data_IF_328425631056
#
_entry.id   IF_328425631056
#
_cell.length_a   1.000
_cell.length_b   1.000
_cell.length_c   1.000
_cell.angle_alpha   90.00
_cell.angle_beta   90.00
_cell.angle_gamma   90.00
#
_symmetry.space_group_name_H-M   'P 1'
#
loop_
_entity.id
_entity.type
_entity.pdbx_description
1 polymer ?
#
# COMPACT_ATOMS: atom_id res chain seq x y z
N UNK A 1 -63.03 23.90 7.33
CA UNK A 1 -63.36 23.34 8.85
C UNK A 1 -62.59 23.09 10.20
N UNK A 2 -62.62 24.17 11.15
CA UNK A 2 -63.61 25.08 11.95
C UNK A 2 -64.11 23.32 13.01
N UNK A 3 -63.29 23.32 14.64
CA UNK A 3 -63.34 23.48 15.73
C UNK A 3 -64.69 22.90 16.14
N UNK A 4 -64.14 21.63 16.68
CA UNK A 4 -64.41 22.11 17.98
C UNK A 4 -64.40 20.64 18.99
N UNK A 5 -64.44 20.18 20.46
CA UNK A 5 -64.83 21.07 21.51
C UNK A 5 -63.83 20.73 22.71
N UNK A 6 -64.30 21.99 23.89
CA UNK A 6 -63.38 21.31 24.94
C UNK A 6 -64.92 20.75 25.97
N UNK A 7 -64.06 20.40 26.89
CA UNK A 7 -64.52 20.75 28.53
C UNK A 7 -65.50 19.42 28.86
N UNK A 8 -64.40 18.87 30.20
CA UNK A 8 -65.90 18.74 31.27
C UNK A 8 -64.77 19.18 32.70
N UNK A 9 -65.25 19.77 33.40
CA UNK A 9 -64.85 20.48 34.73
C UNK A 9 -65.55 20.47 35.89
N UNK A 10 -64.81 19.85 37.04
CA UNK A 10 -65.71 19.49 38.09
C UNK A 10 -65.58 17.88 38.62
N UNK A 11 -64.89 17.62 39.66
CA UNK A 11 -65.50 17.44 41.28
C UNK A 11 -64.66 17.68 41.85
N UNK A 12 -64.72 18.82 43.43
CA UNK A 12 -63.81 19.06 44.14
C UNK A 12 -64.39 17.99 45.41
N UNK A 13 -63.59 17.45 46.47
CA UNK A 13 -63.85 16.75 47.53
C UNK A 13 -62.92 17.46 48.53
N UNK A 14 -63.90 17.77 50.14
CA UNK A 14 -63.35 18.84 50.90
C UNK A 14 -62.32 18.16 52.25
N UNK A 15 -61.70 18.61 52.60
CA UNK A 15 -60.85 18.41 54.03
C UNK A 15 -60.99 17.38 54.98
N UNK A 16 -60.04 17.94 56.13
CA UNK A 16 -60.01 18.33 57.14
C UNK A 16 -58.56 18.89 57.53
N UNK A 17 -58.16 20.25 57.34
CA UNK A 17 -58.16 20.54 58.90
C UNK A 17 -57.35 19.85 59.63
N UNK A 18 -56.22 20.27 60.26
CA UNK A 18 -55.36 20.00 61.39
C UNK A 18 -54.43 21.44 61.54
N UNK A 19 -55.05 22.25 62.82
CA UNK A 19 -54.06 23.43 62.95
C UNK A 19 -52.91 22.38 63.94
N UNK A 20 -52.19 23.30 63.86
CA UNK A 20 -50.93 24.07 64.99
C UNK A 20 -50.23 24.45 64.24
N UNK A 21 -49.82 25.39 64.26
CA UNK A 21 -49.21 26.86 65.55
C UNK A 21 -47.78 26.25 66.11
N UNK A 22 -46.75 27.06 65.51
CA UNK A 22 -45.44 26.76 65.91
C UNK A 22 -44.27 27.38 65.48
N UNK A 23 -45.07 28.54 64.84
CA UNK A 23 -43.41 29.18 63.73
C UNK A 23 -42.26 30.26 65.24
N UNK A 24 -41.23 28.94 65.47
CA UNK A 24 -40.71 29.43 66.33
C UNK A 24 -39.34 30.47 64.80
N UNK A 25 -38.59 31.17 65.70
CA UNK A 25 -37.52 31.85 65.02
C UNK A 25 -36.36 30.96 64.45
N UNK A 26 -36.35 29.51 64.56
CA UNK A 26 -35.11 28.92 64.79
C UNK A 26 -34.80 27.65 63.04
N UNK A 27 -36.40 28.27 62.32
CA UNK A 27 -36.22 27.36 61.27
C UNK A 27 -35.71 28.12 59.84
N UNK A 28 -35.40 29.22 59.84
CA UNK A 28 -35.34 30.60 58.60
C UNK A 28 -33.84 30.16 57.90
N UNK A 29 -33.36 28.80 58.69
CA UNK A 29 -32.04 28.77 58.04
C UNK A 29 -31.86 27.17 57.17
N UNK A 30 -32.64 26.84 56.09
CA UNK A 30 -32.46 25.32 55.17
C UNK A 30 -32.37 25.87 53.80
N UNK A 31 -31.58 26.36 53.23
CA UNK A 31 -31.17 26.52 51.76
C UNK A 31 -30.68 24.77 51.66
N UNK A 32 -31.51 24.38 50.98
CA UNK A 32 -31.63 22.87 50.48
C UNK A 32 -30.19 22.53 49.05
N UNK A 33 -29.50 21.92 49.04
CA UNK A 33 -28.61 21.40 48.36
C UNK A 33 -29.29 20.58 46.90
N UNK A 34 -29.05 20.36 45.54
CA UNK A 34 -29.70 19.94 44.61
C UNK A 34 -30.02 18.66 44.67
N UNK A 35 -29.56 17.83 45.96
CA UNK A 35 -29.82 16.76 46.32
C UNK A 35 -30.93 16.00 47.70
N UNK A 36 -31.39 17.40 48.18
CA UNK A 36 -32.49 17.18 49.02
C UNK A 36 -31.83 17.17 50.28
N UNK A 37 -30.47 17.22 50.77
CA UNK A 37 -30.19 17.17 51.69
C UNK A 37 -29.97 18.39 52.58
N UNK A 38 -30.40 18.94 53.63
CA UNK A 38 -30.22 19.73 54.14
C UNK A 38 -28.75 20.07 55.03
N UNK A 39 -28.16 21.27 54.49
CA UNK A 39 -26.38 21.73 54.94
C UNK A 39 -26.36 21.61 56.65
N UNK A 40 -26.12 20.91 57.27
CA UNK A 40 -26.42 21.08 59.11
C UNK A 40 -25.50 21.83 59.91
N UNK A 41 -24.53 22.66 59.26
CA UNK A 41 -23.88 23.61 59.81
C UNK A 41 -22.78 24.15 58.82
N UNK A 42 -22.48 25.92 58.88
CA UNK A 42 -21.60 26.45 58.19
C UNK A 42 -20.37 26.02 58.03
N UNK A 43 -19.76 25.11 58.87
CA UNK A 43 -18.48 25.52 58.41
C UNK A 43 -18.40 23.67 57.59
N UNK A 44 -19.49 23.29 57.21
CA UNK A 44 -19.64 21.89 56.30
C UNK A 44 -20.11 22.64 54.91
N UNK A 45 -20.70 23.76 54.65
CA UNK A 45 -21.14 24.59 53.22
C UNK A 45 -19.57 25.41 53.19
N UNK A 46 -18.71 26.22 54.26
CA UNK A 46 -17.61 26.60 53.77
C UNK A 46 -16.70 25.72 53.66
N UNK A 47 -16.63 24.01 53.94
CA UNK A 47 -15.69 22.81 53.38
C UNK A 47 -16.32 22.78 51.74
N UNK A 48 -17.23 22.84 51.59
CA UNK A 48 -17.98 22.56 50.03
C UNK A 48 -17.39 23.57 49.38
N UNK A 49 -17.98 24.85 49.65
CA UNK A 49 -17.59 25.94 49.23
C UNK A 49 -16.01 25.87 48.74
N UNK A 50 -15.61 25.63 49.90
CA UNK A 50 -13.74 25.62 49.23
C UNK A 50 -13.44 24.11 48.41
N UNK A 51 -14.08 23.40 48.32
CA UNK A 51 -13.71 22.07 47.64
C UNK A 51 -14.15 22.65 46.36
N UNK A 52 -15.21 23.35 46.00
CA UNK A 52 -15.79 23.57 44.90
C UNK A 52 -14.61 24.77 44.42
N UNK A 53 -14.16 25.33 45.19
CA UNK A 53 -13.13 26.85 44.69
C UNK A 53 -12.19 26.55 44.86
N UNK A 54 -11.36 25.37 45.34
CA UNK A 54 -10.34 24.93 44.59
C UNK A 54 -10.15 23.68 43.77
N UNK A 55 -11.00 23.02 43.51
CA UNK A 55 -11.76 22.10 42.06
C UNK A 55 -11.67 23.44 40.91
N UNK A 56 -12.42 24.93 41.16
CA UNK A 56 -12.26 25.60 40.08
C UNK A 56 -10.74 26.09 39.94
N UNK A 57 -9.93 26.62 41.31
CA UNK A 57 -8.70 27.09 40.97
C UNK A 57 -7.84 26.08 40.64
N UNK A 58 -7.90 25.04 40.86
CA UNK A 58 -7.06 23.48 39.73
C UNK A 58 -7.12 23.30 38.49
N UNK A 59 -8.48 24.21 37.99
CA UNK A 59 -8.42 24.26 36.35
C UNK A 59 -8.75 22.45 36.24
N UNK A 60 -9.41 21.88 36.96
CA UNK A 60 -9.69 20.39 37.09
C UNK A 60 -10.91 20.36 36.36
N UNK A 61 -12.13 21.56 35.47
CA UNK A 61 -12.75 21.38 35.10
C UNK A 61 -12.30 21.43 33.15
N UNK A 62 -12.31 20.34 32.43
CA UNK A 62 -12.12 19.90 31.11
C UNK A 62 -12.55 21.44 30.17
N UNK A 63 -11.81 22.39 29.66
CA UNK A 63 -12.32 23.64 29.54
C UNK A 63 -13.28 23.04 28.28
N UNK A 64 -14.35 23.54 27.40
CA UNK A 64 -14.85 23.12 26.26
C UNK A 64 -14.25 22.72 25.07
N UNK A 65 -12.82 23.65 25.10
CA UNK A 65 -11.70 23.30 24.35
C UNK A 65 -11.10 21.82 24.50
N UNK A 66 -10.43 21.21 25.37
CA UNK A 66 -10.03 19.98 26.14
C UNK A 66 -11.01 18.77 24.95
N UNK A 67 -12.24 19.11 25.64
CA UNK A 67 -13.29 18.19 25.28
C UNK A 67 -13.17 17.92 23.67
N UNK A 68 -13.46 19.07 23.09
CA UNK A 68 -13.31 19.05 21.52
C UNK A 68 -11.78 18.77 21.17
N UNK A 69 -10.91 18.60 21.27
CA UNK A 69 -9.68 18.65 21.39
C UNK A 69 -9.48 16.83 20.77
N UNK A 70 -10.17 16.49 22.42
CA UNK A 70 -10.14 15.11 22.16
C UNK A 70 -10.65 14.34 21.02
N UNK A 71 -12.14 14.33 21.10
CA UNK A 71 -12.73 14.38 19.93
C UNK A 71 -12.56 14.43 18.31
N UNK A 72 -11.86 15.55 17.93
CA UNK A 72 -11.14 15.89 16.80
C UNK A 72 -9.62 14.92 16.95
N UNK A 73 -8.77 14.67 17.77
CA UNK A 73 -7.95 13.59 17.55
C UNK A 73 -8.56 12.69 17.24
N UNK A 74 -9.62 12.19 18.09
CA UNK A 74 -9.76 10.67 17.83
C UNK A 74 -10.83 10.79 16.52
N UNK A 75 -11.20 12.04 15.40
CA UNK A 75 -12.00 12.01 14.32
C UNK A 75 -10.59 11.70 13.07
N UNK A 76 -9.41 12.59 13.36
CA UNK A 76 -8.58 12.27 12.72
C UNK A 76 -7.98 10.79 12.79
N UNK A 77 -7.43 10.46 13.60
CA UNK A 77 -7.22 8.65 14.27
C UNK A 77 -7.81 8.35 13.54
N UNK A 78 -8.86 8.07 13.35
CA UNK A 78 -10.36 7.23 12.43
C UNK A 78 -9.85 7.85 11.39
N UNK A 79 -9.76 8.64 10.75
CA UNK A 79 -9.54 9.33 9.24
C UNK A 79 -8.50 8.71 8.82
N UNK A 80 -7.00 9.16 9.72
CA UNK A 80 -6.21 8.34 8.84
C UNK A 80 -5.87 6.82 8.90
N UNK A 81 -6.70 6.15 10.26
CA UNK A 81 -6.61 4.55 9.89
C UNK A 81 -7.65 4.29 8.59
N UNK A 82 -8.55 4.75 7.99
CA UNK A 82 -9.00 4.53 6.73
C UNK A 82 -8.29 4.63 5.58
N UNK A 83 -7.78 5.92 5.62
CA UNK A 83 -6.27 6.31 5.26
C UNK A 83 -5.46 5.16 4.60
N UNK A 84 -5.12 4.52 5.59
CA UNK A 84 -3.86 3.78 5.69
C UNK A 84 -4.30 2.47 5.20
N UNK A 85 -5.82 2.20 5.72
CA UNK A 85 -6.75 0.82 4.61
C UNK A 85 -6.93 1.00 3.35
N UNK A 86 -7.38 1.94 3.19
CA UNK A 86 -7.30 2.56 1.44
C UNK A 86 -6.10 2.40 0.66
N UNK A 87 -4.76 2.41 1.60
CA UNK A 87 -4.09 2.59 0.98
C UNK A 87 -3.38 0.78 0.13
N UNK A 88 -3.69 0.24 1.84
CA UNK A 88 -2.84 -1.30 1.46
C UNK A 88 -4.23 -2.03 0.86
N UNK A 89 -5.37 -1.32 0.27
CA UNK A 89 -6.66 -2.52 -0.28
C UNK A 89 -5.89 -2.25 -2.04
N UNK A 90 -5.02 -1.05 -1.85
CA UNK A 90 -4.76 -0.88 -3.53
C UNK A 90 -4.29 -1.96 -4.17
N UNK A 91 -4.64 -2.11 -5.43
CA UNK A 91 -3.94 -3.41 -6.09
C UNK A 91 -2.41 -3.34 -7.01
N UNK A 92 -1.46 -3.89 -6.07
CA UNK A 92 0.06 -3.44 -6.37
C UNK A 92 0.61 -4.61 -6.90
N UNK A 93 1.64 -4.66 -8.21
CA UNK A 93 2.43 -3.38 -8.33
C UNK A 93 1.51 -2.44 -9.64
N UNK A 94 1.40 -0.98 -9.70
CA UNK A 94 1.15 -0.25 -10.34
C UNK A 94 1.74 0.69 -10.61
N UNK A 95 1.94 1.64 -11.71
CA UNK A 95 2.12 2.43 -12.55
C UNK A 95 2.63 4.02 -11.36
N UNK A 96 3.59 4.42 -11.49
CA UNK A 96 4.03 5.72 -10.21
C UNK A 96 2.34 6.78 -10.62
N UNK A 97 2.37 6.39 -11.72
CA UNK A 97 1.06 8.01 -12.18
C UNK A 97 -0.06 7.51 -11.43
N UNK A 98 -0.50 6.34 -11.88
CA UNK A 98 -1.97 5.31 -10.61
C UNK A 98 -1.74 5.55 -9.54
N UNK A 99 -0.71 5.09 -8.93
CA UNK A 99 -0.59 5.02 -7.36
C UNK A 99 -0.67 6.75 -6.64
N UNK A 100 0.15 7.67 -7.27
CA UNK A 100 0.30 8.93 -6.86
C UNK A 100 -1.77 9.74 -6.94
N UNK A 101 -2.14 9.24 -8.18
CA UNK A 101 -3.85 9.76 -8.43
C UNK A 101 -4.31 8.85 -7.70
N UNK A 102 -4.54 7.70 -7.24
CA UNK A 102 -5.28 6.52 -6.10
C UNK A 102 -5.32 7.37 -4.80
N UNK A 103 -4.14 7.83 -4.44
CA UNK A 103 -3.77 8.07 -3.01
C UNK A 103 -4.36 9.09 -2.98
N UNK A 104 -4.15 10.59 -3.89
CA UNK A 104 -4.41 11.60 -4.11
C UNK A 104 -6.05 11.43 -3.89
N UNK A 105 -6.91 10.64 -4.24
CA UNK A 105 -8.20 10.51 -4.33
C UNK A 105 -8.53 10.10 -3.00
N UNK A 106 -7.81 9.41 -1.97
CA UNK A 106 -8.10 8.60 -0.86
C UNK A 106 -7.85 9.57 0.32
N UNK A 107 -6.57 10.68 -0.45
CA UNK A 107 -6.34 11.68 1.00
C UNK A 107 -7.78 12.78 0.54
N UNK A 108 -8.32 13.02 -0.42
CA UNK A 108 -9.61 13.79 -0.44
C UNK A 108 -10.54 13.11 0.13
N UNK A 109 -11.04 12.20 0.03
CA UNK A 109 -11.72 11.45 0.32
C UNK A 109 -11.97 11.44 2.04
N UNK A 110 -10.55 10.72 3.10
CA UNK A 110 -10.43 10.73 3.95
C UNK A 110 -10.57 12.44 4.82
N UNK A 111 -9.99 13.57 3.97
CA UNK A 111 -10.13 14.76 4.61
C UNK A 111 -11.79 15.19 4.41
N UNK A 112 -12.69 14.60 3.59
CA UNK A 112 -13.88 15.08 3.19
C UNK A 112 -14.97 14.45 4.69
N UNK A 113 -14.22 12.90 4.82
CA UNK A 113 -14.91 12.32 5.78
C UNK A 113 -14.70 13.23 7.24
N UNK A 114 -13.36 13.37 7.59
CA UNK A 114 -12.89 14.27 8.67
C UNK A 114 -13.56 15.29 8.96
N UNK A 115 -14.42 16.11 7.89
CA UNK A 115 -14.67 17.72 7.91
C UNK A 115 -15.98 17.28 8.20
N UNK A 116 -16.79 16.07 8.37
CA UNK A 116 -18.16 16.10 9.04
C UNK A 116 -18.02 15.59 9.89
N UNK A 117 -16.92 15.20 10.79
CA UNK A 117 -16.97 14.73 12.00
C UNK A 117 -15.73 15.25 13.30
N UNK A 118 -15.54 16.66 13.04
CA UNK A 118 -14.82 17.49 12.72
C UNK A 118 -15.49 18.57 13.61
N UNK A 119 -15.16 19.34 15.06
CA UNK A 119 -15.96 20.52 15.33
C UNK A 119 -14.84 21.99 15.13
N UNK A 120 -15.58 22.62 15.54
CA UNK A 120 -14.75 23.65 14.83
C UNK A 120 -14.24 24.17 13.38
N UNK A 121 -14.64 25.73 13.16
CA UNK A 121 -14.15 25.30 11.52
C UNK A 121 -12.91 26.03 11.45
N UNK A 122 -12.49 25.42 10.44
CA UNK A 122 -10.94 25.80 9.39
C UNK A 122 -9.69 24.49 9.20
N UNK A 123 -8.88 24.78 10.76
CA UNK A 123 -8.06 23.96 10.70
C UNK A 123 -7.91 22.60 11.24
N UNK A 124 -9.49 21.73 11.31
CA UNK A 124 -9.67 20.62 11.73
C UNK A 124 -9.80 19.91 11.29
N UNK A 125 -10.28 20.08 9.98
CA UNK A 125 -11.03 19.26 8.99
C UNK A 125 -9.85 18.88 8.20
N UNK A 126 -8.53 18.86 8.15
CA UNK A 126 -6.74 18.58 7.09
C UNK A 126 -6.31 17.85 8.24
N UNK A 127 -5.75 16.40 7.48
CA UNK A 127 -4.83 15.50 7.95
C UNK A 127 -3.15 16.60 7.91
N UNK A 128 -2.46 15.72 8.45
CA UNK A 128 -1.35 16.49 9.31
C UNK A 128 -0.56 16.06 7.79
N UNK A 129 0.19 16.90 7.47
CA UNK A 129 0.94 16.80 6.30
C UNK A 129 2.09 15.87 6.21
N UNK A 130 2.29 15.70 7.98
CA UNK A 130 3.48 14.35 8.15
C UNK A 130 2.77 12.77 7.75
N UNK A 131 1.72 13.16 8.22
CA UNK A 131 0.96 11.80 8.37
C UNK A 131 0.43 11.09 6.97
N UNK A 132 0.16 12.24 6.03
CA UNK A 132 0.15 12.06 4.61
C UNK A 132 0.90 11.50 3.81
N UNK A 133 1.95 12.18 4.51
CA UNK A 133 3.71 12.03 3.95
C UNK A 133 3.99 10.51 4.05
N UNK A 134 3.77 10.06 5.76
CA UNK A 134 4.24 8.74 5.97
C UNK A 134 3.70 7.36 5.06
N UNK A 135 2.11 7.70 5.13
CA UNK A 135 1.25 6.86 4.47
C UNK A 135 1.71 6.86 2.96
N UNK A 136 1.79 7.97 1.91
CA UNK A 136 2.47 7.77 0.42
C UNK A 136 3.53 7.26 0.57
N UNK A 137 4.57 7.24 1.22
CA UNK A 137 6.08 6.95 1.32
C UNK A 137 6.16 5.50 1.53
N UNK A 138 5.18 5.10 2.71
CA UNK A 138 4.79 3.19 2.65
C UNK A 138 4.37 2.71 1.53
N UNK A 139 3.24 3.58 0.93
CA UNK A 139 2.51 2.97 -0.42
C UNK A 139 3.23 2.77 -1.12
N UNK A 140 3.99 3.79 -1.63
CA UNK A 140 5.63 3.67 -2.15
C UNK A 140 6.39 3.06 -2.09
N UNK A 141 6.92 2.74 -0.91
CA UNK A 141 7.87 1.53 -0.88
C UNK A 141 7.15 0.30 -1.12
N UNK A 142 6.09 0.04 -0.36
CA UNK A 142 5.68 -1.58 -1.17
C UNK A 142 4.89 -1.42 -2.54
N UNK A 143 4.87 -0.39 -3.39
CA UNK A 143 4.87 -0.46 -4.81
C UNK A 143 6.19 -0.99 -4.99
N UNK A 144 7.34 -0.65 -4.63
CA UNK A 144 8.80 -0.58 -5.37
C UNK A 144 9.20 -2.10 -4.84
N UNK A 145 8.55 -2.81 -3.37
CA UNK A 145 9.01 -4.24 -3.47
C UNK A 145 8.12 -5.48 -4.35
N UNK A 146 6.76 -4.66 -4.28
CA UNK A 146 5.85 -5.60 -5.19
C UNK A 146 6.07 -6.06 -6.79
N UNK A 147 7.06 -4.35 -7.22
CA UNK A 147 7.37 -4.15 -8.67
C UNK A 147 8.45 -5.23 -8.99
N UNK A 148 9.47 -4.92 -7.59
CA UNK A 148 10.65 -5.77 -7.86
C UNK A 148 9.99 -7.16 -7.59
N UNK A 149 9.41 -7.94 -6.69
CA UNK A 149 9.55 -9.15 -6.57
C UNK A 149 8.54 -9.67 -7.93
N UNK A 150 7.59 -9.29 -8.40
CA UNK A 150 7.49 -9.73 -10.12
C UNK A 150 8.22 -9.49 -11.10
N UNK A 151 9.01 -8.46 -11.40
CA UNK A 151 9.74 -8.06 -12.11
C UNK A 151 11.00 -8.93 -12.01
N UNK A 152 11.24 -9.31 -10.94
CA UNK A 152 11.86 -10.68 -10.70
C UNK A 152 11.78 -12.15 -11.11
N UNK A 153 10.44 -12.20 -10.83
CA UNK A 153 10.15 -13.61 -11.09
C UNK A 153 9.95 -13.80 -12.65
N UNK A 154 9.81 -12.34 -13.45
CA UNK A 154 9.53 -12.75 -15.03
C UNK A 154 11.31 -12.63 -15.40
N UNK A 155 12.14 -11.85 -14.58
CA UNK A 155 13.58 -11.77 -15.23
C UNK A 155 14.44 -13.14 -15.03
N UNK A 156 14.15 -14.11 -13.89
CA UNK A 156 14.23 -15.04 -13.76
C UNK A 156 14.25 -16.58 -14.34
N UNK A 157 12.44 -16.39 -15.30
CA UNK A 157 12.55 -17.26 -16.30
C UNK A 157 13.47 -16.76 -17.86
N UNK A 158 13.63 -15.43 -17.46
CA UNK A 158 14.04 -14.76 -19.19
C UNK A 158 15.38 -15.62 -18.84
N UNK A 159 16.06 -15.18 -17.92
CA UNK A 159 17.42 -15.27 -17.84
C UNK A 159 17.52 -17.22 -17.78
N UNK A 160 16.87 -17.84 -16.96
CA UNK A 160 17.05 -18.97 -17.19
C UNK A 160 17.18 -19.70 -18.75
N UNK A 161 16.07 -18.87 -19.47
CA UNK A 161 15.69 -19.46 -20.97
C UNK A 161 17.10 -18.99 -22.16
N UNK A 162 17.85 -17.78 -21.30
CA UNK A 162 18.97 -17.36 -22.44
C UNK A 162 20.11 -18.19 -21.71
N UNK A 163 20.23 -18.51 -20.78
CA UNK A 163 21.45 -19.28 -20.13
C UNK A 163 21.38 -20.87 -20.52
N UNK A 164 20.16 -21.35 -20.64
CA UNK A 164 19.52 -22.81 -21.90
C UNK A 164 20.45 -22.63 -23.37
N UNK A 165 20.00 -21.46 -23.85
CA UNK A 165 21.04 -21.27 -25.29
C UNK A 165 22.24 -21.17 -25.36
N UNK A 166 22.77 -20.66 -24.15
CA UNK A 166 24.58 -21.12 -24.04
C UNK A 166 24.64 -22.46 -23.66
N UNK A 167 24.17 -23.55 -23.44
CA UNK A 167 24.20 -24.14 -22.61
C UNK A 167 24.60 -25.64 -24.76
N UNK A 168 23.77 -25.22 -25.66
CA UNK A 168 23.64 -25.51 -27.09
C UNK A 168 25.17 -25.56 -27.90
N UNK A 169 25.00 -27.04 -28.11
CA UNK A 169 26.46 -27.19 -28.93
C UNK A 169 26.60 -26.15 -30.46
N UNK A 170 26.12 -26.11 -30.77
CA UNK A 170 25.57 -25.17 -32.15
C UNK A 170 25.25 -23.40 -32.05
N UNK A 171 25.72 -22.65 -31.85
CA UNK A 171 25.62 -21.04 -31.10
C UNK A 171 24.61 -20.80 -32.46
N UNK A 172 24.17 -20.29 -32.32
CA UNK A 172 23.01 -19.27 -33.35
C UNK A 172 22.76 -18.07 -33.24
N UNK A 173 23.35 -17.01 -33.64
CA UNK A 173 22.78 -15.46 -33.50
C UNK A 173 21.59 -15.15 -33.54
N UNK A 174 20.96 -15.58 -34.89
CA UNK A 174 19.18 -16.10 -35.13
C UNK A 174 18.25 -16.51 -33.80
N UNK A 175 18.58 -17.66 -33.44
CA UNK A 175 17.83 -18.29 -31.97
C UNK A 175 18.07 -16.97 -31.20
N UNK A 176 19.74 -16.65 -30.93
CA UNK A 176 19.95 -15.65 -29.31
C UNK A 176 19.37 -14.45 -29.97
N UNK A 177 18.97 -13.51 -31.01
CA UNK A 177 17.75 -12.52 -31.35
C UNK A 177 16.37 -12.46 -30.78
N UNK A 178 16.15 -13.66 -31.42
CA UNK A 178 14.64 -14.17 -30.98
C UNK A 178 14.44 -14.92 -29.69
N UNK A 179 15.14 -14.94 -29.22
CA UNK A 179 14.73 -15.44 -27.82
C UNK A 179 15.21 -13.90 -26.93
N UNK A 180 16.05 -13.16 -27.23
CA UNK A 180 16.05 -11.89 -26.66
C UNK A 180 14.66 -11.27 -26.69
N UNK A 181 14.16 -11.05 -27.71
CA UNK A 181 12.82 -10.06 -28.22
C UNK A 181 11.59 -11.18 -27.89
N UNK A 182 11.47 -12.32 -27.60
CA UNK A 182 10.82 -13.30 -26.30
C UNK A 182 10.99 -12.44 -24.97
N UNK A 183 12.10 -12.91 -24.53
CA UNK A 183 12.63 -12.14 -23.02
C UNK A 183 11.81 -10.39 -22.98
N UNK A 184 11.88 -9.67 -23.86
CA UNK A 184 11.65 -8.48 -24.20
C UNK A 184 9.79 -8.37 -23.28
N UNK A 185 9.37 -9.09 -24.49
CA UNK A 185 7.80 -9.67 -24.42
C UNK A 185 7.66 -9.64 -23.18
N UNK A 186 8.27 -11.38 -22.75
CA UNK A 186 8.16 -11.01 -21.64
C UNK A 186 8.09 -10.36 -20.30
N UNK A 187 8.81 -9.71 -20.42
CA UNK A 187 9.55 -8.64 -19.35
C UNK A 187 8.30 -7.19 -19.32
N UNK A 188 8.16 -7.27 -20.61
CA UNK A 188 6.87 -6.11 -21.07
C UNK A 188 5.26 -6.05 -19.99
N UNK A 189 5.36 -7.06 -19.22
CA UNK A 189 4.54 -7.70 -18.22
C UNK A 189 4.77 -6.88 -16.50
N UNK A 190 6.10 -6.54 -16.98
CA UNK A 190 6.73 -6.30 -15.16
C UNK A 190 5.91 -4.54 -15.42
N UNK A 191 5.50 -4.00 -14.37
CA UNK A 191 4.88 -2.77 -13.99
C UNK A 191 5.49 -2.22 -12.75
N UNK A 192 5.67 -0.97 -12.97
CA UNK A 192 6.54 0.01 -11.66
C UNK A 192 7.48 0.57 -11.83
N UNK A 193 8.34 0.70 -10.72
CA UNK A 193 9.48 1.69 -10.88
C UNK A 193 10.72 0.90 -10.90
N UNK A 194 10.69 -0.89 -11.03
CA UNK A 194 11.71 -1.57 -11.11
C UNK A 194 11.86 -1.88 -12.87
N UNK A 195 10.67 -1.36 -13.13
CA UNK A 195 10.95 -2.52 -15.08
C UNK A 195 12.02 -1.70 -15.45
N UNK A 196 12.12 0.02 -15.52
CA UNK A 196 13.54 0.73 -16.27
C UNK A 196 14.45 -0.53 -15.91
N UNK A 197 14.73 -0.85 -14.55
CA UNK A 197 16.34 -1.61 -14.06
C UNK A 197 16.37 -2.88 -14.71
N UNK A 198 15.01 -3.48 -14.91
CA UNK A 198 15.07 -4.76 -15.88
C UNK A 198 14.88 -5.10 -17.00
N UNK A 199 14.41 -3.63 -18.01
CA UNK A 199 15.05 -3.72 -19.44
C UNK A 199 15.99 -3.33 -19.46
N UNK A 200 16.95 -2.65 -18.94
CA UNK A 200 18.61 -1.97 -18.86
C UNK A 200 18.84 -3.02 -19.00
N UNK A 201 19.02 -3.99 -17.61
CA UNK A 201 19.65 -5.40 -17.44
C UNK A 201 19.51 -6.22 -18.63
N UNK A 202 18.36 -6.49 -19.64
CA UNK A 202 17.99 -7.33 -20.15
C UNK A 202 19.06 -6.64 -21.35
N UNK A 203 19.20 -5.28 -21.86
CA UNK A 203 19.73 -4.51 -23.29
C UNK A 203 21.14 -5.01 -22.56
N UNK A 204 21.86 -4.66 -21.46
CA UNK A 204 23.16 -5.33 -21.09
C UNK A 204 23.80 -6.39 -21.60
N UNK A 205 22.56 -7.60 -20.65
CA UNK A 205 23.19 -8.95 -20.78
C UNK A 205 23.29 -9.18 -22.50
N UNK A 206 22.03 -8.51 -23.22
CA UNK A 206 21.71 -9.19 -24.91
C UNK A 206 22.85 -8.77 -25.47
N UNK A 207 23.50 -7.34 -24.87
CA UNK A 207 24.87 -6.63 -25.72
C UNK A 207 25.94 -7.72 -25.61
N UNK A 208 26.27 -7.89 -24.23
CA UNK A 208 27.21 -9.14 -23.80
C UNK A 208 27.21 -10.37 -24.69
N UNK A 209 26.10 -11.25 -24.63
CA UNK A 209 25.79 -11.81 -25.22
C UNK A 209 25.99 -12.02 -26.66
N UNK A 210 25.74 -11.03 -27.01
CA UNK A 210 26.10 -11.12 -28.82
C UNK A 210 27.29 -11.51 -29.01
N UNK A 211 28.33 -10.49 -28.37
CA UNK A 211 29.74 -10.72 -28.19
C UNK A 211 30.44 -11.83 -28.12
N UNK A 212 29.86 -13.17 -26.89
CA UNK A 212 30.47 -13.99 -26.72
C UNK A 212 29.82 -14.96 -27.75
N UNK A 213 28.44 -14.98 -28.26
CA UNK A 213 28.12 -15.59 -29.46
C UNK A 213 28.83 -15.81 -30.74
N UNK A 214 29.49 -14.32 -30.79
CA UNK A 214 29.59 -14.07 -32.60
C UNK A 214 31.11 -14.88 -32.20
N UNK A 215 31.95 -14.51 -31.20
CA UNK A 215 33.09 -15.16 -30.89
C UNK A 215 33.44 -16.53 -31.21
N UNK A 216 32.52 -17.65 -30.51
CA UNK A 216 32.45 -17.98 -30.30
C UNK A 216 32.33 -19.25 -31.45
N UNK A 217 31.06 -18.53 -32.12
CA UNK A 217 30.54 -18.87 -33.64
C UNK A 217 31.42 -18.89 -34.44
N UNK A 218 32.12 -17.75 -34.80
CA UNK A 218 33.58 -18.24 -35.26
C UNK A 218 34.79 -18.88 -35.43
N UNK A 219 34.78 -19.04 -34.11
CA UNK A 219 36.04 -20.29 -33.63
C UNK A 219 35.63 -21.50 -34.00
N UNK A 220 34.22 -22.01 -33.80
CA UNK A 220 33.76 -23.35 -33.91
C UNK A 220 33.67 -23.88 -35.63
N UNK A 221 32.94 -22.75 -35.73
CA UNK A 221 33.17 -22.43 -37.70
C UNK A 221 34.61 -22.61 -38.27
N UNK A 222 35.43 -22.21 -38.26
CA UNK A 222 36.34 -22.43 -38.65
C UNK A 222 37.37 -23.42 -38.55
N UNK A 223 37.09 -23.94 -37.03
CA UNK A 223 37.61 -25.03 -36.75
C UNK A 223 37.27 -26.35 -37.33
N UNK A 224 35.61 -25.95 -37.25
CA UNK A 224 35.09 -27.26 -37.78
C UNK A 224 35.14 -27.44 -39.59
N UNK A 225 35.43 -25.75 -40.18
CA UNK A 225 35.93 -26.04 -41.47
C UNK A 225 37.38 -26.29 -41.86
N UNK A 226 38.22 -26.35 -41.05
CA UNK A 226 39.99 -26.51 -41.03
C UNK A 226 39.23 -28.33 -40.58
N UNK A 227 38.81 -28.77 -39.97
CA UNK A 227 38.86 -30.53 -39.90
C UNK A 227 37.98 -31.13 -41.40
N UNK A 228 37.01 -30.41 -41.63
CA UNK A 228 36.30 -30.57 -43.00
C UNK A 228 37.38 -30.73 -44.37
N UNK A 229 38.27 -29.38 -44.28
CA UNK A 229 39.28 -29.32 -45.57
C UNK A 229 40.17 -30.30 -45.19
N UNK A 230 40.82 -30.30 -43.93
CA UNK A 230 41.72 -31.80 -44.26
C UNK A 230 41.17 -33.17 -43.94
N UNK A 231 40.26 -33.04 -43.69
CA UNK A 231 39.30 -34.53 -43.72
C UNK A 231 39.10 -34.60 -45.14
N UNK A 232 38.87 -34.06 -45.64
CA UNK A 232 38.10 -33.81 -47.52
C UNK A 232 39.16 -34.06 -47.96
N UNK A 233 40.76 -33.55 -47.61
CA UNK A 233 41.85 -33.85 -48.57
C UNK A 233 42.30 -35.52 -48.23
N UNK A 234 42.43 -35.49 -47.29
CA UNK A 234 42.68 -37.11 -46.77
C UNK A 234 41.85 -38.28 -47.18
N UNK A 235 40.57 -37.66 -47.32
CA UNK A 235 39.45 -38.99 -47.70
C UNK A 235 39.79 -38.93 -49.30
N UNK A 236 39.90 -37.83 -50.02
CA UNK A 236 40.22 -37.91 -51.23
C UNK A 236 41.03 -38.84 -52.07
N UNK A 237 42.26 -38.10 -51.13
CA UNK A 237 43.47 -38.79 -51.40
C UNK A 237 43.89 -40.28 -51.40
N UNK A 238 43.58 -40.68 -49.99
CA UNK A 238 43.86 -42.01 -49.62
C UNK A 238 42.47 -42.98 -49.55
N UNK A 239 41.34 -42.55 -49.48
CA UNK A 239 40.13 -43.08 -49.89
C UNK A 239 39.89 -43.51 -51.73
N UNK A 240 39.64 -42.35 -52.07
CA UNK A 240 39.04 -42.23 -53.46
C UNK A 240 39.84 -42.84 -54.63
N UNK A 241 41.07 -42.31 -54.48
CA UNK A 241 42.25 -42.44 -55.40
C UNK A 241 42.65 -43.66 -55.36
N UNK A 242 42.96 -44.32 -54.07
CA UNK A 242 43.25 -46.14 -54.18
C UNK A 242 41.99 -47.07 -54.24
N UNK A 243 41.13 -46.68 -54.25
CA UNK A 243 39.77 -47.28 -54.32
C UNK A 243 39.94 -47.34 -56.32
N UNK A 244 39.60 -46.30 -56.69
CA UNK A 244 39.81 -46.03 -58.23
C UNK A 244 41.41 -47.12 -58.65
N UNK A 245 42.29 -46.86 -58.02
CA UNK A 245 43.35 -48.06 -58.25
C UNK A 245 43.13 -49.31 -58.33
N UNK A 246 42.33 -49.62 -57.45
CA UNK A 246 42.21 -50.89 -57.14
C UNK A 246 40.72 -51.35 -58.22
N UNK A 247 40.03 -50.67 -58.30
CA UNK A 247 39.29 -50.76 -59.40
C UNK A 247 39.64 -50.90 -60.91
N UNK A 248 40.58 -50.46 -60.95
CA UNK A 248 41.24 -50.09 -62.51
C UNK A 248 42.25 -51.31 -62.66
N UNK A 249 42.59 -51.88 -61.68
CA UNK A 249 43.66 -52.84 -61.78
C UNK A 249 42.73 -54.30 -61.88
N UNK A 250 41.54 -54.06 -61.42
CA UNK A 250 40.38 -55.60 -61.89
C UNK A 250 39.83 -54.92 -63.07
N UNK A 251 39.75 -54.19 -63.75
CA UNK A 251 39.56 -53.75 -65.25
C UNK A 251 40.36 -54.05 -66.17
N UNK A 252 41.69 -53.92 -65.64
CA UNK A 252 42.73 -53.99 -66.49
C UNK A 252 43.51 -55.40 -66.40
N UNK A 253 43.52 -56.12 -65.13
CA UNK A 253 43.49 -57.66 -65.37
C UNK A 253 42.16 -58.86 -65.52
N UNK A 254 41.79 -59.00 -66.56
CA UNK A 254 40.38 -60.13 -66.72
C UNK A 254 41.02 -61.61 -66.19
#
# INVERSE_FOLDING_TARGET
AAAEAKAEEAEAAERPVASRVGTTAADAMAMANGNGRVWGSGKELAGAVRKLVEALNANAIPTAGSVIDSFNNEARATALATLRADAEALPLPMVEARLASSLAASVAAAERALRRRVFGGGAGGRLAAADVAAVRKAAGDANFRASHAQCRLLWSRCAASLAALRAVLLPSRRRFHARVERCNDTLSGCVGPAAAEYHERLALEAGKGEEEFNARFHGQLSHALFLLCVGGILTFRYVAVSALAEVGCRLLLP
#
